data_IF_715156879466
#
_entry.id   IF_715156879466
#
_cell.length_a   1.000
_cell.length_b   1.000
_cell.length_c   1.000
_cell.angle_alpha   90.00
_cell.angle_beta   90.00
_cell.angle_gamma   90.00
#
_symmetry.space_group_name_H-M   'P 1'
#
loop_
_entity.id
_entity.type
_entity.pdbx_description
1 polymer ?
#
# COMPACT_ATOMS: atom_id res chain seq x y z
N UNK A 1 -24.50 39.39 47.47
CA UNK A 1 -23.60 39.80 46.00
C UNK A 1 -22.99 38.28 45.52
N UNK A 2 -24.02 37.85 45.25
CA UNK A 2 -24.12 38.38 43.89
C UNK A 2 -23.34 39.01 42.69
N UNK A 3 -21.82 38.17 41.96
CA UNK A 3 -22.77 38.01 40.68
C UNK A 3 -22.42 36.80 39.96
N UNK A 4 -23.08 35.53 39.46
CA UNK A 4 -23.00 35.28 38.11
C UNK A 4 -22.15 35.99 37.47
N UNK A 5 -21.59 35.06 36.17
CA UNK A 5 -21.76 35.38 34.50
C UNK A 5 -21.13 33.94 34.16
N UNK A 6 -22.54 33.36 32.83
CA UNK A 6 -21.87 32.57 32.18
C UNK A 6 -21.32 32.43 30.98
N UNK A 7 -20.53 31.78 30.82
CA UNK A 7 -20.11 31.62 29.07
C UNK A 7 -19.42 30.40 28.39
N UNK A 8 -19.35 29.36 28.84
CA UNK A 8 -19.49 27.91 28.91
C UNK A 8 -20.13 26.98 28.05
N UNK A 9 -21.81 27.71 28.12
CA UNK A 9 -22.63 26.19 27.87
C UNK A 9 -22.91 26.53 26.65
N UNK A 10 -22.83 27.53 25.84
CA UNK A 10 -23.58 27.57 24.46
C UNK A 10 -22.87 27.36 23.71
N UNK A 11 -21.12 27.48 23.65
CA UNK A 11 -20.64 26.63 22.42
C UNK A 11 -20.63 25.36 22.76
N UNK A 12 -20.76 24.52 22.65
CA UNK A 12 -21.10 23.27 22.73
C UNK A 12 -22.20 22.56 21.95
N UNK A 13 -23.29 23.69 22.36
CA UNK A 13 -24.64 22.83 21.69
C UNK A 13 -24.82 23.63 20.30
N UNK A 14 -24.03 24.30 20.07
CA UNK A 14 -24.28 25.14 18.77
C UNK A 14 -23.33 24.58 17.51
N UNK A 15 -22.07 23.08 17.78
CA UNK A 15 -21.24 22.75 17.28
C UNK A 15 -22.38 21.11 17.11
N UNK A 16 -23.18 20.53 18.16
CA UNK A 16 -23.85 19.48 18.04
C UNK A 16 -25.00 19.87 16.70
N UNK A 17 -25.90 20.97 16.82
CA UNK A 17 -26.70 21.02 15.80
C UNK A 17 -25.99 21.04 14.19
N UNK A 18 -25.27 21.66 13.88
CA UNK A 18 -24.79 21.58 12.68
C UNK A 18 -24.49 19.85 12.19
N UNK A 19 -24.50 19.10 12.90
CA UNK A 19 -23.74 18.00 12.10
C UNK A 19 -25.04 16.70 11.94
N UNK A 20 -25.91 17.16 12.28
CA UNK A 20 -27.20 16.75 11.86
C UNK A 20 -28.57 16.73 11.13
N UNK A 21 -28.21 18.21 10.79
CA UNK A 21 -29.12 18.53 9.55
C UNK A 21 -28.15 19.11 8.25
N UNK A 22 -27.66 18.23 7.35
CA UNK A 22 -28.10 18.72 5.86
C UNK A 22 -27.69 17.55 4.82
N UNK A 23 -28.54 17.16 4.29
CA UNK A 23 -28.75 16.25 3.70
C UNK A 23 -28.06 16.72 1.96
N UNK A 24 -26.93 17.09 1.62
CA UNK A 24 -26.20 16.86 0.57
C UNK A 24 -24.87 17.26 0.25
N UNK A 25 -24.05 16.94 -0.44
CA UNK A 25 -22.47 16.66 -0.41
C UNK A 25 -21.99 17.57 -1.06
N UNK A 26 -21.44 19.46 -1.10
CA UNK A 26 -20.98 20.04 -1.27
C UNK A 26 -20.54 21.25 -0.43
N UNK A 27 -20.83 21.21 0.65
CA UNK A 27 -19.62 22.47 1.27
C UNK A 27 -18.85 22.09 2.50
N UNK A 28 -18.25 20.86 2.36
CA UNK A 28 -16.80 20.50 3.25
C UNK A 28 -15.80 21.25 3.21
N UNK A 29 -15.94 22.01 1.42
CA UNK A 29 -14.09 22.99 0.44
C UNK A 29 -14.18 23.77 1.85
N UNK A 30 -14.99 24.42 2.32
CA UNK A 30 -14.61 26.08 2.73
C UNK A 30 -14.72 26.30 3.98
N UNK A 31 -14.32 25.57 4.61
CA UNK A 31 -13.89 25.87 6.33
C UNK A 31 -13.00 24.98 6.95
N UNK A 32 -12.07 24.78 6.30
CA UNK A 32 -11.11 24.46 7.01
C UNK A 32 -9.50 24.84 6.42
N UNK A 33 -9.73 26.35 6.27
CA UNK A 33 -9.17 27.68 5.76
C UNK A 33 -8.65 28.45 6.72
N UNK A 34 -9.25 28.66 8.35
CA UNK A 34 -9.61 29.77 8.60
C UNK A 34 -8.73 29.31 10.27
N UNK A 35 -8.40 28.09 10.85
CA UNK A 35 -7.94 28.05 11.86
C UNK A 35 -6.08 27.63 12.23
N UNK A 36 -5.18 27.64 10.85
CA UNK A 36 -3.70 27.15 10.91
C UNK A 36 -3.42 28.54 10.60
N UNK A 37 -3.13 29.57 10.80
CA UNK A 37 -2.51 30.66 10.62
C UNK A 37 -1.74 31.03 12.12
N UNK A 38 -1.55 30.51 13.40
CA UNK A 38 -1.25 30.58 14.30
C UNK A 38 -0.18 29.32 15.14
N UNK A 39 0.31 28.71 14.14
CA UNK A 39 1.43 27.54 14.37
C UNK A 39 2.49 27.81 13.09
N UNK A 40 2.88 28.62 13.03
CA UNK A 40 4.10 29.36 12.22
C UNK A 40 4.45 30.19 13.06
N UNK A 41 5.23 29.90 14.08
CA UNK A 41 6.34 30.15 14.70
C UNK A 41 7.28 28.99 15.76
N UNK A 42 7.89 28.68 15.46
CA UNK A 42 8.52 27.63 15.42
C UNK A 42 8.86 26.62 14.54
N UNK A 43 10.02 26.66 13.69
CA UNK A 43 11.42 26.52 13.72
C UNK A 43 11.82 26.80 12.13
N UNK A 44 12.22 28.31 12.24
CA UNK A 44 13.22 29.02 10.91
C UNK A 44 14.46 28.94 11.01
N UNK A 45 14.99 27.33 10.98
CA UNK A 45 15.95 26.84 11.24
C UNK A 45 16.47 25.67 10.44
N UNK A 46 15.74 24.60 9.71
CA UNK A 46 15.82 23.53 8.78
C UNK A 46 15.42 23.88 7.67
N UNK A 47 15.84 25.20 7.29
CA UNK A 47 15.81 25.09 5.53
C UNK A 47 16.78 26.19 4.59
N UNK A 48 18.10 26.04 5.80
CA UNK A 48 19.69 26.66 5.03
C UNK A 48 20.21 25.89 4.37
N UNK A 49 19.46 24.49 3.68
CA UNK A 49 20.78 23.69 2.90
C UNK A 49 20.05 23.57 1.73
N UNK A 50 18.95 24.03 1.17
CA UNK A 50 18.26 24.21 -0.26
C UNK A 50 18.94 24.54 -0.76
N UNK A 51 19.26 25.74 -0.76
CA UNK A 51 19.51 27.10 -1.89
C UNK A 51 21.10 26.76 -2.62
N UNK A 52 21.67 25.66 -2.30
CA UNK A 52 23.24 25.69 -2.97
C UNK A 52 23.86 24.83 -3.86
N UNK A 53 22.59 24.31 -4.99
CA UNK A 53 23.16 23.03 -5.78
C UNK A 53 22.92 23.57 -7.28
N UNK A 54 22.53 25.33 -7.55
CA UNK A 54 22.23 25.70 -8.76
C UNK A 54 22.70 27.37 -8.94
N UNK A 55 24.25 27.56 -9.41
CA UNK A 55 24.71 28.51 -10.13
C UNK A 55 26.51 27.84 -10.11
N UNK A 56 26.98 26.96 -10.84
CA UNK A 56 28.32 26.81 -11.87
C UNK A 56 28.35 26.80 -13.34
N UNK A 57 27.75 27.29 -13.83
CA UNK A 57 27.45 27.95 -15.31
C UNK A 57 29.10 28.88 -15.55
N UNK A 58 30.03 28.33 -15.56
CA UNK A 58 31.37 28.89 -16.19
C UNK A 58 31.94 27.57 -17.29
N UNK A 59 32.16 28.02 -18.67
CA UNK A 59 32.80 27.59 -19.46
C UNK A 59 34.25 27.90 -19.45
N UNK A 60 34.97 26.79 -19.53
CA UNK A 60 36.54 26.98 -20.42
C UNK A 60 36.09 26.50 -21.50
N UNK A 61 36.20 26.59 -22.72
CA UNK A 61 36.69 26.65 -23.95
C UNK A 61 37.78 24.83 -24.26
N UNK A 62 38.14 24.54 -24.29
CA UNK A 62 39.06 23.54 -25.15
C UNK A 62 38.22 22.71 -25.85
N UNK A 63 38.90 22.73 -27.39
CA UNK A 63 38.35 22.05 -28.47
C UNK A 63 38.73 20.34 -28.73
N UNK A 64 37.90 20.18 -27.86
CA UNK A 64 38.29 18.29 -27.85
C UNK A 64 36.93 17.66 -28.66
N UNK A 65 36.55 17.11 -29.74
CA UNK A 65 35.84 16.91 -30.71
C UNK A 65 35.08 16.02 -29.71
N UNK A 66 33.78 15.60 -28.90
CA UNK A 66 33.05 15.14 -28.69
C UNK A 66 32.60 14.21 -29.24
N UNK A 67 33.06 12.55 -29.14
CA UNK A 67 32.01 11.86 -29.77
C UNK A 67 30.75 11.97 -29.92
N UNK A 68 30.18 12.34 -31.37
CA UNK A 68 28.87 11.83 -30.92
C UNK A 68 28.44 10.67 -31.06
N UNK A 69 27.96 10.42 -29.82
CA UNK A 69 27.29 9.29 -29.62
C UNK A 69 25.90 8.97 -30.28
N UNK A 70 26.20 8.06 -31.43
CA UNK A 70 25.00 7.81 -31.89
C UNK A 70 23.74 7.20 -30.97
N UNK A 71 22.74 7.69 -30.71
CA UNK A 71 21.79 7.07 -29.78
C UNK A 71 21.56 5.78 -30.94
N UNK A 72 21.38 5.30 -30.32
CA UNK A 72 20.32 3.72 -30.87
C UNK A 72 19.63 3.21 -29.50
N UNK A 73 18.63 4.29 -29.53
CA UNK A 73 17.96 3.72 -28.57
C UNK A 73 16.90 2.85 -29.36
N UNK A 74 16.63 1.57 -28.87
CA UNK A 74 15.62 0.34 -29.27
C UNK A 74 14.01 1.32 -29.25
N UNK A 75 13.45 1.28 -30.68
CA UNK A 75 12.54 1.91 -30.63
C UNK A 75 11.13 1.69 -29.33
N UNK A 76 11.33 0.22 -29.43
CA UNK A 76 10.49 -0.95 -28.40
C UNK A 76 11.00 -0.74 -27.32
N UNK A 77 12.03 -0.38 -26.53
CA UNK A 77 12.32 -0.04 -25.56
C UNK A 77 11.99 1.35 -24.73
N UNK A 78 11.93 2.35 -25.68
CA UNK A 78 11.43 3.93 -25.86
C UNK A 78 10.03 3.77 -25.75
N UNK A 79 9.22 3.07 -26.13
CA UNK A 79 7.87 2.66 -26.24
C UNK A 79 7.92 2.29 -24.84
N UNK A 80 8.19 0.81 -24.54
CA UNK A 80 8.42 0.43 -22.93
C UNK A 80 8.16 1.25 -21.97
N UNK A 81 9.05 2.06 -21.79
CA UNK A 81 9.83 3.04 -21.20
C UNK A 81 8.77 4.13 -21.04
N UNK A 82 7.60 4.75 -22.20
CA UNK A 82 7.28 5.62 -22.14
C UNK A 82 5.78 4.84 -21.41
N UNK A 83 5.11 3.81 -21.95
CA UNK A 83 3.75 3.54 -21.45
C UNK A 83 4.27 3.20 -19.45
N UNK A 84 5.43 2.77 -19.21
CA UNK A 84 5.87 2.53 -17.97
C UNK A 84 5.39 3.98 -17.20
N UNK A 85 6.50 4.85 -18.02
CA UNK A 85 6.03 6.60 -16.77
C UNK A 85 4.79 6.69 -17.12
N UNK A 86 3.83 6.45 -17.77
CA UNK A 86 2.49 6.95 -18.09
C UNK A 86 1.68 6.19 -16.91
N UNK A 87 1.81 4.68 -16.58
CA UNK A 87 1.40 4.05 -15.75
C UNK A 87 1.48 4.62 -14.13
N UNK A 88 3.12 4.92 -14.06
CA UNK A 88 3.60 5.48 -13.16
C UNK A 88 2.83 6.99 -12.23
N UNK A 89 2.72 7.37 -13.33
CA UNK A 89 1.93 9.00 -13.43
C UNK A 89 0.61 8.64 -13.30
N UNK A 90 -0.46 7.89 -13.82
CA UNK A 90 -2.10 7.63 -13.12
C UNK A 90 -2.00 6.71 -11.65
N UNK A 91 -1.10 6.18 -11.58
CA UNK A 91 -1.06 5.53 -10.53
C UNK A 91 -0.77 6.45 -9.10
N UNK A 92 -0.55 7.58 -9.49
CA UNK A 92 0.20 8.75 -8.57
C UNK A 92 -1.00 9.51 -7.94
N UNK A 93 -1.93 10.04 -8.96
CA UNK A 93 -3.18 10.59 -8.77
C UNK A 93 -4.17 10.38 -7.80
N UNK A 94 -3.95 8.81 -7.68
CA UNK A 94 -5.59 7.83 -7.21
C UNK A 94 -5.77 7.91 -5.49
N UNK A 95 -4.46 8.26 -4.71
CA UNK A 95 -5.01 8.20 -3.31
C UNK A 95 -3.47 7.11 -3.33
N UNK A 96 -3.38 6.60 -2.08
CA UNK A 96 -2.23 5.47 -1.83
C UNK A 96 -3.08 4.47 -0.68
N UNK A 97 -2.57 2.83 -0.90
CA UNK A 97 -3.32 1.99 -0.29
C UNK A 97 -4.48 1.44 0.35
N UNK A 98 -5.31 2.22 -0.44
CA UNK A 98 -6.55 1.38 -0.54
C UNK A 98 -6.53 0.21 -1.57
N UNK A 99 -7.66 -0.61 -1.15
CA UNK A 99 -7.64 -1.55 -2.54
C UNK A 99 -7.83 -1.43 -3.84
N UNK A 100 -8.21 -0.41 -3.91
CA UNK A 100 -8.66 -0.04 -5.45
C UNK A 100 -6.80 0.26 -6.18
N UNK A 101 -6.44 1.48 -4.99
CA UNK A 101 -5.09 1.28 -5.72
C UNK A 101 -4.14 0.55 -5.98
N UNK A 102 -4.06 -0.49 -4.68
CA UNK A 102 -3.23 -1.71 -5.21
C UNK A 102 -3.44 -2.34 -5.92
N UNK A 103 -4.55 -2.73 -6.64
CA UNK A 103 -5.09 -3.07 -7.93
C UNK A 103 -4.66 -2.48 -8.63
N UNK A 104 -4.72 -0.97 -8.99
CA UNK A 104 -3.89 -0.33 -10.36
C UNK A 104 -2.03 -0.64 -9.93
N UNK A 105 -1.93 -0.54 -8.78
CA UNK A 105 -0.31 -0.80 -8.92
C UNK A 105 -0.08 -2.23 -8.94
N UNK A 106 -0.73 -3.27 -9.08
CA UNK A 106 -0.24 -4.75 -9.52
C UNK A 106 -0.59 -5.24 -11.09
N UNK A 107 -2.05 -3.93 -11.35
CA UNK A 107 -2.09 -3.79 -12.80
C UNK A 107 -0.72 -3.59 -13.46
N UNK A 108 0.12 -2.51 -12.89
CA UNK A 108 1.19 -1.94 -13.71
C UNK A 108 2.27 -2.88 -13.47
N UNK A 109 2.24 -4.08 -12.53
CA UNK A 109 3.54 -5.36 -12.47
C UNK A 109 3.11 -6.13 -13.40
N UNK A 110 1.89 -6.67 -14.01
CA UNK A 110 1.06 -7.32 -14.75
C UNK A 110 1.31 -6.63 -16.27
N UNK A 111 1.38 -5.29 -16.82
CA UNK A 111 1.86 -5.04 -17.86
C UNK A 111 2.80 -4.91 -18.10
N UNK A 112 3.79 -4.32 -16.93
CA UNK A 112 5.46 -4.37 -16.87
C UNK A 112 5.83 -5.61 -17.75
N UNK A 113 5.12 -6.81 -17.13
CA UNK A 113 5.79 -8.09 -17.43
C UNK A 113 5.52 -8.85 -18.79
N UNK A 114 4.07 -8.22 -18.88
CA UNK A 114 3.70 -8.83 -20.13
C UNK A 114 4.35 -7.80 -21.72
N UNK A 115 4.64 -6.63 -21.10
CA UNK A 115 5.66 -5.94 -22.58
C UNK A 115 6.66 -6.50 -22.20
N UNK A 116 7.46 -6.75 -21.28
CA UNK A 116 8.47 -7.10 -21.01
C UNK A 116 8.99 -8.54 -21.44
N UNK A 117 8.00 -9.53 -21.49
CA UNK A 117 7.81 -10.91 -22.10
C UNK A 117 8.45 -10.72 -23.56
N UNK A 118 8.17 -9.75 -24.25
CA UNK A 118 8.37 -9.54 -26.05
C UNK A 118 9.65 -9.21 -26.10
N UNK A 119 10.66 -8.83 -25.19
CA UNK A 119 12.23 -8.93 -25.23
C UNK A 119 12.93 -10.42 -25.30
N UNK A 120 12.54 -11.08 -24.19
CA UNK A 120 12.59 -12.87 -24.33
C UNK A 120 13.44 -13.97 -25.43
N UNK A 121 12.63 -13.54 -26.30
CA UNK A 121 13.22 -14.20 -27.67
C UNK A 121 14.32 -13.67 -28.44
N UNK A 122 14.78 -12.04 -28.33
CA UNK A 122 15.71 -11.69 -28.48
C UNK A 122 16.80 -12.18 -27.77
N UNK A 123 16.70 -11.77 -25.95
CA UNK A 123 17.89 -12.59 -25.05
C UNK A 123 17.79 -13.75 -25.29
N UNK A 124 16.72 -14.70 -25.79
CA UNK A 124 17.56 -16.34 -26.11
C UNK A 124 18.79 -16.20 -27.20
N UNK A 125 18.63 -15.44 -28.30
CA UNK A 125 19.53 -15.42 -29.83
C UNK A 125 20.70 -14.64 -28.87
N UNK A 126 20.71 -13.85 -28.41
CA UNK A 126 21.88 -13.20 -28.10
C UNK A 126 22.65 -13.33 -26.80
N UNK A 127 22.03 -14.38 -25.93
CA UNK A 127 22.43 -14.60 -24.45
C UNK A 127 23.95 -15.03 -24.70
N UNK A 128 25.04 -14.46 -23.71
CA UNK A 128 26.38 -15.43 -23.84
C UNK A 128 26.67 -15.91 -22.72
N UNK A 129 27.61 -16.28 -22.53
CA UNK A 129 28.49 -17.14 -21.27
C UNK A 129 28.42 -15.38 -20.24
N UNK A 130 28.64 -14.50 -20.93
CA UNK A 130 28.96 -13.42 -19.85
C UNK A 130 27.50 -13.37 -18.97
N UNK A 131 26.61 -13.38 -20.08
CA UNK A 131 25.27 -13.26 -19.11
C UNK A 131 24.67 -13.66 -17.79
N UNK A 132 25.34 -15.25 -17.55
CA UNK A 132 25.32 -15.86 -17.11
C UNK A 132 25.20 -15.69 -15.91
N UNK A 133 26.22 -14.89 -14.72
CA UNK A 133 25.58 -13.74 -13.50
C UNK A 133 24.60 -13.58 -13.45
N UNK A 134 23.94 -12.53 -14.67
CA UNK A 134 22.75 -12.35 -14.27
C UNK A 134 21.37 -13.00 -14.42
N UNK A 135 21.51 -13.86 -15.26
CA UNK A 135 20.64 -15.13 -15.46
C UNK A 135 20.31 -15.73 -14.07
N UNK A 136 21.48 -16.20 -13.49
CA UNK A 136 21.63 -17.00 -12.07
C UNK A 136 20.98 -15.80 -11.08
N UNK A 137 21.39 -14.69 -11.52
CA UNK A 137 20.74 -13.45 -10.43
C UNK A 137 18.93 -13.56 -10.72
N UNK A 138 18.74 -13.38 -11.45
CA UNK A 138 17.59 -13.16 -11.94
C UNK A 138 16.43 -14.43 -11.66
N UNK A 139 17.39 -15.72 -11.65
CA UNK A 139 16.58 -17.17 -11.24
C UNK A 139 16.54 -17.27 -9.40
N UNK A 140 17.30 -16.73 -8.84
CA UNK A 140 17.51 -16.56 -8.05
C UNK A 140 16.21 -15.92 -6.76
N UNK A 141 16.38 -14.34 -7.32
CA UNK A 141 15.02 -13.59 -7.55
C UNK A 141 14.03 -13.96 -7.47
N UNK A 142 13.76 -14.45 -9.07
CA UNK A 142 12.17 -14.68 -9.34
C UNK A 142 11.82 -16.19 -7.97
N UNK A 143 12.79 -17.01 -7.53
CA UNK A 143 12.15 -17.65 -6.30
C UNK A 143 11.82 -16.90 -5.27
N UNK A 144 12.73 -16.03 -4.94
CA UNK A 144 11.89 -15.27 -3.28
C UNK A 144 10.97 -14.34 -3.94
N UNK A 145 10.42 -14.21 -5.08
CA UNK A 145 9.09 -13.19 -5.43
C UNK A 145 8.14 -14.40 -5.79
N UNK A 146 8.25 -15.23 -5.87
CA UNK A 146 7.30 -16.12 -6.21
C UNK A 146 6.46 -16.81 -4.34
N UNK A 147 8.25 -17.33 -3.95
CA UNK A 147 7.90 -17.03 -2.11
C UNK A 147 7.11 -16.28 -1.45
N UNK A 148 7.06 -14.85 -1.91
CA UNK A 148 6.28 -13.38 -1.35
C UNK A 148 5.38 -13.56 -1.91
N UNK A 149 4.86 -13.89 -3.29
CA UNK A 149 3.80 -14.05 -3.60
C UNK A 149 2.85 -14.99 -3.05
N UNK A 150 2.87 -16.07 -2.58
CA UNK A 150 2.25 -17.00 -1.44
C UNK A 150 2.03 -16.53 -0.41
N UNK A 151 2.93 -16.04 0.26
CA UNK A 151 2.97 -15.25 1.43
C UNK A 151 1.73 -13.87 1.51
N UNK A 152 1.79 -13.61 0.43
CA UNK A 152 0.98 -12.03 0.34
C UNK A 152 -0.32 -12.69 0.34
N UNK A 153 -0.49 -13.85 -1.02
CA UNK A 153 -1.79 -14.70 -1.22
C UNK A 153 -2.29 -15.61 0.45
N UNK A 154 -1.63 -15.42 0.89
CA UNK A 154 -2.07 -15.92 2.82
C UNK A 154 -2.57 -14.74 3.38
N UNK A 155 -1.70 -13.93 3.38
CA UNK A 155 -2.82 -12.21 4.21
C UNK A 155 -3.89 -11.99 3.77
N UNK A 156 -3.74 -12.17 1.97
CA UNK A 156 -5.07 -11.88 1.22
C UNK A 156 -6.25 -12.66 2.19
N UNK A 157 -6.15 -13.69 2.35
CA UNK A 157 -6.78 -15.48 3.14
C UNK A 157 -7.22 -14.51 4.41
N UNK A 158 -6.06 -13.80 5.15
CA UNK A 158 -6.15 -13.61 6.70
C UNK A 158 -6.89 -12.69 6.55
N UNK A 159 -7.58 -11.58 5.76
CA UNK A 159 -8.45 -10.27 5.79
C UNK A 159 -9.75 -11.23 5.30
N UNK A 160 -9.49 -12.14 4.48
CA UNK A 160 -11.13 -12.74 3.91
C UNK A 160 -11.85 -13.71 5.33
N UNK A 161 -10.90 -14.22 6.10
CA UNK A 161 -11.17 -14.99 7.43
C UNK A 161 -11.71 -13.52 8.42
N UNK A 162 -10.83 -12.47 8.83
CA UNK A 162 -11.65 -11.07 9.12
C UNK A 162 -13.21 -10.83 8.50
N UNK A 163 -13.22 -10.85 7.62
CA UNK A 163 -14.41 -10.38 6.73
C UNK A 163 -15.73 -11.75 6.91
N UNK A 164 -14.96 -12.99 6.79
CA UNK A 164 -16.54 -13.71 7.49
C UNK A 164 -16.44 -13.95 8.59
N UNK A 165 -15.96 -13.26 9.60
CA UNK A 165 -16.22 -13.27 11.01
C UNK A 165 -16.96 -11.69 11.34
N UNK A 166 -17.19 -10.96 10.23
CA UNK A 166 -17.66 -9.68 10.46
C UNK A 166 -18.97 -9.83 10.13
N UNK A 167 -19.19 -10.64 8.74
CA UNK A 167 -20.23 -10.87 8.62
C UNK A 167 -21.10 -12.13 8.88
N UNK A 168 -20.53 -12.53 10.00
CA UNK A 168 -21.77 -13.28 11.17
C UNK A 168 -21.87 -12.37 12.19
N UNK A 169 -20.71 -11.24 12.69
CA UNK A 169 -21.54 -10.53 13.39
C UNK A 169 -22.69 -9.52 13.38
N UNK A 170 -22.57 -9.05 12.17
CA UNK A 170 -24.01 -8.52 10.81
C UNK A 170 -25.23 -9.57 11.33
N UNK A 171 -24.89 -10.90 10.36
CA UNK A 171 -26.15 -11.69 10.67
C UNK A 171 -26.70 -11.87 11.96
N UNK A 172 -25.62 -11.72 13.09
CA UNK A 172 -26.30 -12.11 14.52
C UNK A 172 -27.80 -10.85 14.98
N UNK A 173 -27.58 -9.61 13.86
CA UNK A 173 -28.41 -8.62 14.00
C UNK A 173 -29.45 -8.78 12.82
N UNK A 174 -29.44 -9.09 11.73
CA UNK A 174 -30.78 -9.24 10.70
C UNK A 174 -32.05 -9.29 10.56
N UNK A 175 -32.57 -10.39 12.24
CA UNK A 175 -33.44 -10.09 12.36
C UNK A 175 -34.10 -9.62 13.88
N UNK A 176 -35.39 -8.82 13.46
CA UNK A 176 -36.42 -8.28 14.96
C UNK A 176 -37.19 -9.49 15.66
N UNK A 177 -37.22 -9.40 16.77
CA UNK A 177 -37.04 -8.49 17.58
C UNK A 177 -35.08 -9.07 17.97
N UNK A 178 -34.37 -8.00 17.90
CA UNK A 178 -32.85 -8.08 18.54
C UNK A 178 -32.78 -8.79 20.17
N UNK A 179 -32.65 -9.44 20.46
CA UNK A 179 -32.56 -10.20 21.74
C UNK A 179 -31.04 -10.01 22.79
N UNK A 180 -30.86 -10.83 23.97
CA UNK A 180 -29.90 -10.35 24.06
C UNK A 180 -28.54 -11.94 23.70
N UNK A 181 -29.44 -12.65 23.20
CA UNK A 181 -28.78 -14.00 22.81
C UNK A 181 -27.76 -13.28 21.45
N UNK A 182 -28.49 -12.71 20.39
CA UNK A 182 -28.22 -12.22 19.40
C UNK A 182 -27.17 -11.08 19.81
N UNK A 183 -27.15 -10.15 20.81
CA UNK A 183 -26.04 -9.57 20.93
C UNK A 183 -25.05 -10.14 21.23
N UNK A 184 -24.75 -10.99 22.42
CA UNK A 184 -23.41 -11.69 22.74
C UNK A 184 -23.38 -12.61 21.64
N UNK A 185 -23.67 -13.06 20.78
CA UNK A 185 -23.39 -13.87 19.58
C UNK A 185 -22.39 -12.64 18.91
N UNK A 186 -23.35 -11.83 18.28
CA UNK A 186 -22.55 -10.74 17.93
C UNK A 186 -21.18 -9.85 18.46
N UNK A 187 -21.26 -9.64 19.75
CA UNK A 187 -19.93 -9.38 20.64
C UNK A 187 -19.05 -10.37 20.31
N UNK A 188 -19.29 -11.89 20.65
CA UNK A 188 -18.26 -12.78 20.49
C UNK A 188 -17.36 -13.01 18.74
N UNK A 189 -18.81 -12.68 17.45
CA UNK A 189 -17.74 -12.50 16.26
C UNK A 189 -17.13 -11.22 16.09
N UNK A 190 -17.55 -9.91 17.17
CA UNK A 190 -16.25 -8.92 16.93
C UNK A 190 -15.43 -9.19 17.30
N UNK A 191 -15.29 -9.90 18.68
CA UNK A 191 -14.12 -9.92 19.32
C UNK A 191 -13.01 -10.99 18.20
N UNK A 192 -13.79 -12.30 17.27
CA UNK A 192 -12.44 -12.78 16.45
C UNK A 192 -13.00 -11.94 15.72
N UNK A 193 -12.90 -10.90 15.09
CA UNK A 193 -12.91 -9.65 14.35
C UNK A 193 -11.20 -9.01 14.97
N UNK A 194 -10.94 -8.95 16.17
CA UNK A 194 -10.42 -8.09 16.77
C UNK A 194 -8.78 -9.00 16.89
N UNK A 195 -9.34 -10.49 16.96
CA UNK A 195 -8.35 -11.47 17.34
C UNK A 195 -7.41 -11.69 16.07
N UNK A 196 -8.81 -11.61 14.83
CA UNK A 196 -7.54 -11.75 13.70
C UNK A 196 -6.71 -10.69 12.95
N UNK A 197 -7.02 -9.65 13.27
CA UNK A 197 -6.25 -8.31 13.60
C UNK A 197 -5.12 -8.44 14.71
N UNK A 198 -4.89 -9.24 15.55
CA UNK A 198 -4.02 -9.19 16.52
C UNK A 198 -2.70 -9.93 15.37
N UNK A 199 -1.67 -8.79 15.88
CA UNK A 199 -0.35 -9.20 15.07
C UNK A 199 0.47 -10.88 15.50
N UNK A 200 0.11 -11.76 14.75
CA UNK A 200 1.05 -12.85 14.67
C UNK A 200 2.09 -12.92 14.67
N UNK A 201 3.68 -12.96 15.35
CA UNK A 201 4.96 -12.67 15.10
C UNK A 201 5.08 -14.47 14.71
N UNK A 202 6.14 -14.37 14.31
CA UNK A 202 6.75 -15.96 13.56
C UNK A 202 7.64 -15.74 14.84
N UNK A 203 8.80 -17.46 14.49
CA UNK A 203 9.38 -17.38 15.97
C UNK A 203 10.60 -16.42 15.65
N UNK A 204 11.62 -16.13 16.62
CA UNK A 204 12.60 -15.08 16.99
C UNK A 204 13.88 -15.25 16.08
N UNK A 205 13.50 -14.18 15.04
CA UNK A 205 14.99 -14.46 14.16
C UNK A 205 16.55 -14.64 15.09
N UNK A 206 17.35 -15.08 14.47
CA UNK A 206 18.73 -14.99 15.10
C UNK A 206 19.02 -13.52 15.30
N UNK A 207 18.58 -12.73 15.58
CA UNK A 207 18.68 -11.30 15.90
C UNK A 207 18.05 -10.86 17.20
N UNK A 208 17.05 -11.85 17.87
CA UNK A 208 16.21 -11.93 18.69
C UNK A 208 15.11 -10.94 18.37
N UNK A 209 14.81 -10.59 17.22
CA UNK A 209 13.96 -9.58 16.59
C UNK A 209 12.69 -10.55 16.33
N UNK A 210 11.10 -10.57 17.00
CA UNK A 210 10.01 -10.76 16.35
C UNK A 210 9.61 -10.15 15.14
N UNK A 211 9.65 -10.89 14.09
CA UNK A 211 8.71 -10.30 12.93
C UNK A 211 7.72 -10.91 12.31
N UNK A 212 6.49 -10.65 11.73
CA UNK A 212 5.77 -11.73 10.99
C UNK A 212 6.15 -11.85 9.36
N UNK A 213 5.74 -12.56 8.46
CA UNK A 213 6.07 -13.39 7.30
C UNK A 213 6.36 -12.19 7.04
N UNK A 214 5.17 -11.56 6.48
CA UNK A 214 5.44 -9.69 5.13
C UNK A 214 6.56 -8.96 6.02
N UNK A 215 6.92 -8.93 7.40
CA UNK A 215 7.93 -7.98 7.49
C UNK A 215 9.58 -9.13 6.86
N UNK A 216 9.46 -10.25 7.07
CA UNK A 216 10.70 -10.70 6.73
C UNK A 216 10.50 -10.54 5.09
N UNK A 217 9.68 -10.87 4.13
CA UNK A 217 9.53 -10.54 2.81
C UNK A 217 9.87 -9.05 2.67
N UNK A 218 9.34 -8.16 3.13
CA UNK A 218 9.89 -6.76 3.20
C UNK A 218 10.81 -6.33 3.07
N UNK A 219 11.72 -7.04 4.39
CA UNK A 219 13.29 -6.95 4.62
C UNK A 219 14.26 -7.53 3.52
N UNK A 220 13.74 -8.86 3.23
CA UNK A 220 14.15 -9.56 1.65
C UNK A 220 13.96 -8.72 0.46
N UNK A 221 12.54 -8.06 0.19
CA UNK A 221 12.50 -7.39 -1.15
C UNK A 221 13.24 -5.94 -1.00
N UNK A 222 13.37 -5.72 0.08
CA UNK A 222 14.70 -4.77 0.33
C UNK A 222 15.75 -4.88 0.12
N UNK A 223 16.29 -5.84 0.03
CA UNK A 223 17.99 -6.32 0.08
C UNK A 223 17.55 -6.72 -1.28
N UNK A 224 16.54 -7.22 -2.00
CA UNK A 224 16.87 -7.83 -3.08
C UNK A 224 16.95 -6.09 -4.38
N UNK A 225 15.98 -5.26 -3.79
CA UNK A 225 16.28 -4.21 -4.42
C UNK A 225 17.36 -2.95 -4.22
N UNK A 226 18.52 -3.53 -3.23
CA UNK A 226 19.71 -2.65 -3.24
C UNK A 226 20.81 -3.14 -3.88
N UNK A 227 20.54 -4.56 -3.89
CA UNK A 227 21.73 -5.85 -4.90
C UNK A 227 21.04 -5.72 -6.67
N UNK A 228 19.73 -5.24 -6.79
CA UNK A 228 19.73 -5.54 -8.27
C UNK A 228 19.97 -4.20 -8.66
N UNK A 229 21.23 -4.23 -9.58
CA UNK A 229 21.73 -2.84 -9.96
C UNK A 229 22.05 -3.36 -11.73
N UNK A 230 22.13 -2.09 -12.39
CA UNK A 230 21.79 -1.99 -14.07
C UNK A 230 23.16 -2.41 -14.55
N UNK A 231 24.41 -2.19 -13.63
CA UNK A 231 25.76 -2.37 -14.12
C UNK A 231 25.94 -4.53 -14.62
N UNK A 232 25.44 -5.22 -13.91
CA UNK A 232 25.24 -6.90 -13.89
C UNK A 232 24.89 -7.01 -15.49
N UNK A 233 23.84 -6.53 -16.00
CA UNK A 233 23.00 -6.67 -17.19
C UNK A 233 24.78 -5.80 -18.92
N UNK A 234 24.64 -7.09 -18.79
CA UNK A 234 25.84 -6.68 -19.83
C UNK A 234 25.22 -5.53 -20.96
N UNK A 235 25.50 -4.53 -21.04
CA UNK A 235 25.46 -3.90 -22.27
C UNK A 235 24.44 -4.12 -23.42
N UNK A 236 23.18 -4.50 -22.89
CA UNK A 236 21.80 -5.09 -24.03
C UNK A 236 20.82 -4.70 -23.67
N UNK A 237 20.17 -3.40 -24.65
CA UNK A 237 19.58 -3.03 -24.80
C UNK A 237 17.84 -3.63 -23.66
N UNK A 238 17.96 -5.03 -24.12
CA UNK A 238 16.50 -5.86 -24.04
C UNK A 238 16.67 -6.56 -22.47
N UNK A 239 17.77 -6.27 -22.37
CA UNK A 239 17.80 -6.73 -20.31
C UNK A 239 16.86 -5.40 -19.49
N UNK A 240 17.00 -4.57 -20.00
CA UNK A 240 16.51 -3.42 -19.44
C UNK A 240 15.06 -3.62 -18.91
N UNK A 241 14.39 -4.26 -19.82
CA UNK A 241 12.77 -4.56 -20.32
C UNK A 241 12.51 -5.22 -18.95
N UNK A 242 13.30 -6.64 -18.53
CA UNK A 242 13.61 -7.70 -17.41
C UNK A 242 13.89 -7.17 -16.29
N UNK A 243 14.75 -6.54 -15.96
CA UNK A 243 15.24 -5.84 -15.08
C UNK A 243 14.25 -5.01 -14.57
N UNK A 244 13.52 -4.06 -15.03
CA UNK A 244 12.43 -2.98 -14.51
C UNK A 244 10.95 -4.13 -14.70
N UNK A 245 11.04 -4.78 -14.63
CA UNK A 245 9.68 -5.80 -14.28
C UNK A 245 10.09 -6.15 -12.70
N UNK A 246 11.35 -7.06 -12.64
CA UNK A 246 11.77 -6.76 -11.29
C UNK A 246 11.56 -5.81 -10.34
N UNK A 247 11.99 -5.05 -10.33
CA UNK A 247 12.00 -3.52 -10.02
C UNK A 247 10.69 -3.58 -9.45
N UNK A 248 9.88 -3.12 -10.64
CA UNK A 248 8.24 -2.78 -10.33
C UNK A 248 7.75 -4.06 -9.72
N UNK A 249 8.17 -5.13 -9.81
CA UNK A 249 7.50 -6.21 -8.81
C UNK A 249 7.96 -6.35 -7.38
N UNK A 250 8.96 -5.96 -7.25
CA UNK A 250 9.73 -5.69 -5.53
C UNK A 250 9.14 -4.34 -5.16
N UNK A 251 9.26 -3.71 -5.70
CA UNK A 251 8.10 -2.50 -5.42
C UNK A 251 6.74 -2.43 -4.57
N UNK A 252 5.66 -3.42 -5.78
CA UNK A 252 4.66 -3.40 -5.61
C UNK A 252 4.33 -4.62 -4.41
N UNK A 253 5.08 -5.60 -4.43
CA UNK A 253 4.98 -6.55 -3.16
C UNK A 253 5.58 -5.55 -2.20
N UNK A 254 6.46 -4.96 -2.21
CA UNK A 254 6.77 -4.16 -0.89
C UNK A 254 5.92 -3.48 -0.44
N UNK A 255 5.25 -2.78 -1.32
CA UNK A 255 3.93 -1.78 -0.71
C UNK A 255 2.82 -3.05 -0.24
N UNK A 256 2.47 -4.28 -0.60
CA UNK A 256 1.53 -5.05 -0.74
C UNK A 256 2.01 -5.64 0.73
N UNK A 257 3.60 -5.85 1.22
CA UNK A 257 3.89 -6.37 2.19
C UNK A 257 3.39 -5.63 3.11
N UNK A 258 3.26 -4.39 3.17
CA UNK A 258 3.28 -3.28 4.24
C UNK A 258 1.94 -2.81 4.39
N UNK A 259 0.92 -2.75 3.40
CA UNK A 259 -0.10 -2.67 3.58
C UNK A 259 -1.18 -3.63 4.17
N UNK A 260 -0.89 -4.99 4.16
CA UNK A 260 -1.48 -6.11 4.56
C UNK A 260 -0.49 -7.08 5.97
N UNK A 261 0.34 -6.13 6.15
CA UNK A 261 1.33 -6.17 7.78
C UNK A 261 0.32 -5.79 8.72
N UNK A 262 -0.24 -6.66 9.52
CA UNK A 262 -1.19 -6.43 11.05
C UNK A 262 0.03 -5.47 11.81
N UNK A 263 -0.34 -4.41 11.77
CA UNK A 263 1.08 -3.68 12.97
C UNK A 263 2.20 -3.40 12.80
N UNK A 264 2.58 -3.16 11.17
CA UNK A 264 4.48 -3.25 10.75
C UNK A 264 5.26 -2.14 11.87
N UNK A 265 6.11 -2.75 12.30
CA UNK A 265 6.80 -1.95 13.01
C UNK A 265 8.17 -1.18 12.29
N UNK A 266 8.02 -1.38 11.37
CA UNK A 266 8.99 -0.77 10.25
C UNK A 266 8.43 0.14 8.88
N UNK A 267 8.68 1.25 8.58
CA UNK A 267 8.14 1.83 8.00
C UNK A 267 8.77 0.88 6.13
N UNK A 268 7.76 1.80 5.00
CA UNK A 268 7.86 1.16 3.63
C UNK A 268 9.82 1.18 3.44
N UNK A 269 10.37 0.27 3.20
CA UNK A 269 11.60 0.90 2.68
C UNK A 269 11.87 1.17 1.15
N UNK A 270 12.16 1.71 0.56
CA UNK A 270 13.00 2.41 -0.39
C UNK A 270 13.69 1.44 -1.02
N UNK A 271 13.69 1.23 -2.60
CA UNK A 271 14.37 0.16 -3.27
C UNK A 271 15.37 1.66 -3.51
N UNK A 272 16.75 1.31 -4.06
CA UNK A 272 17.62 2.07 -4.56
C UNK A 272 17.75 1.58 -6.24
N UNK A 273 17.34 2.42 -6.78
CA UNK A 273 17.51 2.25 -8.31
C UNK A 273 17.71 3.97 -8.81
N UNK A 274 18.84 3.65 -9.48
CA UNK A 274 19.70 4.38 -10.31
C UNK A 274 19.08 5.48 -11.36
N UNK A 275 19.17 6.88 -10.42
CA UNK A 275 18.03 7.74 -11.90
C UNK A 275 18.65 8.06 -12.61
N UNK A 276 18.52 7.43 -13.72
CA UNK A 276 19.01 7.27 -15.57
C UNK A 276 17.46 7.91 -16.36
N UNK A 277 16.73 7.03 -15.55
CA UNK A 277 15.88 7.41 -16.66
C UNK A 277 14.78 8.27 -16.44
N UNK A 278 13.67 8.44 -17.21
CA UNK A 278 12.16 9.43 -16.96
C UNK A 278 11.42 8.41 -15.98
N UNK A 279 10.88 7.35 -15.96
CA UNK A 279 10.44 6.56 -15.60
C UNK A 279 10.87 5.92 -14.02
N UNK A 280 12.06 5.97 -13.86
CA UNK A 280 13.44 5.56 -12.37
C UNK A 280 13.27 7.42 -11.66
N UNK A 281 13.04 8.01 -12.16
CA UNK A 281 12.79 9.35 -11.43
C UNK A 281 11.25 9.37 -10.95
N UNK A 282 9.96 9.23 -12.01
CA UNK A 282 8.73 9.04 -11.40
C UNK A 282 8.60 7.79 -9.79
N UNK A 283 9.26 6.84 -10.42
CA UNK A 283 9.13 5.44 -9.35
C UNK A 283 9.67 6.21 -7.83
N UNK A 284 10.77 7.08 -7.89
CA UNK A 284 11.63 7.43 -6.88
C UNK A 284 10.25 8.22 -6.00
N UNK A 285 10.00 9.34 -7.04
CA UNK A 285 9.21 10.24 -6.31
C UNK A 285 7.86 9.74 -5.90
N UNK A 286 7.25 8.75 -6.77
CA UNK A 286 5.90 7.54 -6.12
C UNK A 286 6.57 6.70 -4.43
N UNK A 287 7.62 6.11 -4.48
CA UNK A 287 8.58 5.99 -3.33
C UNK A 287 8.05 6.98 -2.25
N UNK A 288 8.56 7.78 -2.31
CA UNK A 288 8.74 8.68 -1.31
C UNK A 288 7.41 9.29 -0.94
N UNK A 289 6.24 9.87 -2.02
CA UNK A 289 5.11 9.92 -1.87
C UNK A 289 4.24 9.24 -0.44
N UNK A 290 4.27 7.93 -1.09
CA UNK A 290 3.87 6.85 -0.44
C UNK A 290 4.24 6.41 0.78
N UNK A 291 5.95 6.78 1.23
CA UNK A 291 6.20 6.49 2.71
C UNK A 291 6.23 8.00 3.41
N UNK A 292 5.76 8.90 2.68
CA UNK A 292 5.47 10.06 3.31
C UNK A 292 3.92 10.13 4.02
N UNK A 293 2.97 9.12 3.58
CA UNK A 293 1.76 8.88 3.48
C UNK A 293 1.77 7.88 4.77
N UNK A 294 2.69 6.66 4.59
CA UNK A 294 2.51 5.93 5.33
C UNK A 294 2.85 6.67 6.88
N UNK A 295 3.79 7.18 6.88
CA UNK A 295 4.02 7.95 8.32
C UNK A 295 2.98 8.63 8.73
N UNK A 296 2.92 9.70 8.25
CA UNK A 296 1.46 10.29 8.31
C UNK A 296 0.22 9.44 8.76
N UNK A 297 -0.15 8.10 8.32
CA UNK A 297 -1.14 7.23 8.80
C UNK A 297 0.05 7.31 10.29
N UNK A 298 1.10 6.42 10.85
CA UNK A 298 1.67 5.96 11.92
C UNK A 298 1.63 7.29 12.67
N UNK A 299 1.69 8.21 12.54
CA UNK A 299 1.96 9.74 13.58
C UNK A 299 0.42 10.14 13.59
N UNK A 300 -0.58 9.36 13.32
CA UNK A 300 -1.85 9.90 13.57
C UNK A 300 -2.51 8.11 14.41
N UNK A 301 -1.67 7.25 14.58
CA UNK A 301 -1.91 6.52 15.80
C UNK A 301 -2.84 5.19 14.78
N UNK A 302 -2.52 5.07 13.12
CA UNK A 302 -3.52 4.16 12.52
C UNK A 302 -2.02 3.12 12.69
N UNK A 303 -2.53 1.68 13.00
CA UNK A 303 -1.66 0.52 12.51
C UNK A 303 -1.59 -0.43 11.66
N UNK A 304 -2.65 -0.18 10.78
CA UNK A 304 -3.32 -0.95 9.43
C UNK A 304 -3.26 0.25 8.56
N UNK A 305 -2.20 0.07 7.35
CA UNK A 305 -2.31 0.77 6.47
C UNK A 305 -3.12 0.79 4.86
N UNK A 306 -3.70 -0.22 5.39
CA UNK A 306 -4.90 -0.52 4.59
C UNK A 306 -6.11 -0.02 4.29
N UNK A 307 -6.20 0.95 3.67
CA UNK A 307 -7.59 2.17 4.47
C UNK A 307 -8.97 1.69 4.42
N UNK A 308 -9.30 0.41 3.57
CA UNK A 308 -10.67 -0.15 3.83
C UNK A 308 -10.54 -0.65 4.90
N UNK A 309 -9.73 -1.38 5.50
CA UNK A 309 -9.38 -2.19 6.50
C UNK A 309 -9.10 -1.21 7.99
N UNK A 310 -8.05 -0.68 7.72
CA UNK A 310 -8.48 0.44 9.33
C UNK A 310 -9.70 1.30 9.47
N UNK A 311 -9.93 1.49 8.44
CA UNK A 311 -11.68 2.18 8.88
C UNK A 311 -12.26 1.10 9.17
N UNK A 312 -12.41 -0.17 8.78
CA UNK A 312 -13.30 -1.49 9.33
C UNK A 312 -13.00 -1.47 10.44
N UNK A 313 -11.83 -1.76 11.18
CA UNK A 313 -11.06 -2.23 12.43
C UNK A 313 -11.84 -0.80 13.26
N UNK A 314 -11.16 0.25 13.27
CA UNK A 314 -12.14 1.19 13.87
C UNK A 314 -13.75 1.04 14.15
N UNK A 315 -14.49 0.78 12.82
CA UNK A 315 -15.61 0.78 13.34
C UNK A 315 -16.30 -0.47 13.88
N UNK A 316 -16.05 -1.77 14.07
CA UNK A 316 -15.62 -2.70 14.63
C UNK A 316 -15.63 -2.56 15.90
N UNK A 317 -14.13 -1.68 16.39
CA UNK A 317 -14.47 -1.63 17.88
C UNK A 317 -15.47 -0.33 18.65
N UNK A 318 -15.74 0.53 17.69
CA UNK A 318 -16.90 1.36 18.32
C UNK A 318 -18.26 0.77 18.39
N UNK A 319 -18.15 -0.12 17.37
CA UNK A 319 -19.91 -1.30 17.43
C UNK A 319 -19.68 -2.45 18.26
N UNK A 320 -18.31 -3.12 18.32
CA UNK A 320 -18.09 -3.49 19.56
C UNK A 320 -18.41 -3.15 21.19
N UNK A 321 -17.90 -2.14 21.34
CA UNK A 321 -18.39 -0.98 22.35
C UNK A 321 -19.76 -0.78 22.79
N UNK A 322 -20.36 0.06 21.57
CA UNK A 322 -21.78 0.05 21.99
C UNK A 322 -22.46 -1.28 22.38
N UNK A 323 -22.17 -2.54 21.82
CA UNK A 323 -23.34 -3.46 21.38
C UNK A 323 -22.95 -4.10 23.39
N UNK A 324 -21.60 -3.98 23.76
CA UNK A 324 -21.21 -4.07 25.33
C UNK A 324 -22.30 -3.25 25.86
N UNK A 325 -22.26 -2.11 25.37
CA UNK A 325 -23.09 -0.85 26.96
C UNK A 325 -24.17 -1.19 26.84
N UNK A 326 -25.12 -1.63 25.62
CA UNK A 326 -26.30 -2.21 24.99
C UNK A 326 -26.68 -3.28 26.36
N UNK A 327 -25.72 -4.79 26.31
CA UNK A 327 -25.84 -5.82 27.17
C UNK A 327 -25.44 -4.74 28.67
N UNK A 328 -25.21 -3.90 29.06
CA UNK A 328 -25.13 -3.70 30.53
C UNK A 328 -26.25 -2.72 30.62
N UNK A 329 -26.89 -2.01 30.26
CA UNK A 329 -27.96 -1.14 30.39
C UNK A 329 -28.94 -1.60 31.01
N UNK A 330 -28.91 -0.60 32.19
CA UNK A 330 -30.24 -1.02 33.16
C UNK A 330 -31.47 0.09 32.56
N UNK A 331 -31.61 0.78 31.70
CA UNK A 331 -32.79 1.53 31.73
C UNK A 331 -33.49 1.72 30.59
N UNK A 332 -34.87 1.91 30.53
CA UNK A 332 -35.79 1.57 29.12
C UNK A 332 -35.71 2.98 28.31
N UNK A 333 -35.52 3.95 28.70
CA UNK A 333 -35.37 5.45 28.09
C UNK A 333 -34.08 5.26 27.29
N UNK A 334 -32.98 4.57 27.47
CA UNK A 334 -32.49 4.87 26.83
C UNK A 334 -31.88 3.36 25.48
N UNK A 335 -32.76 2.61 25.64
CA UNK A 335 -32.85 1.96 24.45
C UNK A 335 -33.38 2.20 23.20
N UNK A 336 -34.17 3.01 22.81
CA UNK A 336 -34.78 3.58 21.90
C UNK A 336 -33.75 4.00 20.94
N UNK A 337 -32.54 4.80 21.97
CA UNK A 337 -31.27 5.62 20.98
C UNK A 337 -30.40 4.60 20.68
N UNK A 338 -30.05 3.90 21.65
CA UNK A 338 -28.71 2.90 21.55
C UNK A 338 -29.13 1.77 20.06
N UNK A 339 -30.46 1.52 19.94
CA UNK A 339 -31.18 0.31 19.12
C UNK A 339 -30.98 1.12 17.79
N UNK A 340 -31.12 2.24 17.18
CA UNK A 340 -31.02 3.64 16.03
C UNK A 340 -29.34 3.24 16.03
N UNK A 341 -28.49 3.71 17.10
CA UNK A 341 -27.55 3.78 16.68
C UNK A 341 -26.42 2.38 16.54
N UNK A 342 -27.08 1.26 16.94
CA UNK A 342 -27.38 0.03 16.78
C UNK A 342 -27.57 -0.15 14.85
N UNK A 343 -28.00 0.09 14.73
CA UNK A 343 -28.55 -0.33 13.24
C UNK A 343 -28.01 0.73 12.65
N UNK A 344 -27.56 2.02 12.70
CA UNK A 344 -26.61 2.24 11.31
C UNK A 344 -25.67 2.34 12.00
N UNK A 345 -24.46 1.88 13.00
CA UNK A 345 -23.34 1.62 13.18
C UNK A 345 -23.33 -0.34 12.17
N UNK A 346 -24.39 -0.93 12.33
CA UNK A 346 -24.56 -1.86 11.60
C UNK A 346 -24.27 -1.83 9.96
N UNK A 347 -25.10 -0.86 9.69
CA UNK A 347 -25.06 -0.20 7.86
C UNK A 347 -23.73 0.19 7.63
N UNK A 348 -23.26 1.08 8.09
CA UNK A 348 -21.70 1.41 8.01
C UNK A 348 -20.82 -0.03 8.13
N UNK A 349 -20.95 -0.74 9.20
CA UNK A 349 -19.84 -2.31 8.82
C UNK A 349 -20.41 -2.63 7.79
N UNK A 350 -21.79 -3.22 7.47
CA UNK A 350 -22.17 -3.66 5.97
C UNK A 350 -21.04 -3.32 4.50
N UNK A 351 -21.28 -1.47 4.75
CA UNK A 351 -20.95 -1.11 3.29
C UNK A 351 -19.52 -1.41 3.56
N UNK A 352 -18.33 -0.87 4.40
CA UNK A 352 -17.34 -1.58 4.37
C UNK A 352 -16.50 -2.60 4.92
N UNK A 353 -17.78 -3.87 5.24
CA UNK A 353 -17.51 -5.32 4.36
C UNK A 353 -18.08 -5.47 2.81
N UNK A 354 -18.99 -4.51 2.40
CA UNK A 354 -18.66 -4.71 0.72
C UNK A 354 -17.78 -4.36 0.48
N UNK A 355 -17.24 -2.87 0.12
CA UNK A 355 -15.69 -2.66 -0.40
C UNK A 355 -14.53 -3.50 -0.10
N UNK A 356 -14.21 -4.24 0.82
CA UNK A 356 -13.73 -5.36 1.44
C UNK A 356 -13.68 -6.44 0.26
N UNK A 357 -15.19 -6.63 0.37
CA UNK A 357 -15.25 -8.43 -0.53
C UNK A 357 -15.83 -7.87 -1.76
N UNK A 358 -15.19 -6.70 -2.26
CA UNK A 358 -15.48 -6.59 -4.09
C UNK A 358 -13.86 -6.31 -3.97
N UNK A 359 -13.13 -5.88 -3.19
CA UNK A 359 -11.90 -5.67 -3.48
C UNK A 359 -10.96 -6.63 -3.64
N UNK A 360 -11.42 -7.31 -2.84
CA UNK A 360 -9.97 -8.47 -2.53
C UNK A 360 -10.09 -9.45 -3.32
N UNK A 361 -11.12 -9.95 -4.38
CA UNK A 361 -10.95 -11.25 -5.19
C UNK A 361 -9.92 -10.60 -6.51
N UNK A 362 -10.04 -9.20 -6.79
CA UNK A 362 -9.43 -8.55 -7.78
C UNK A 362 -7.84 -8.20 -7.67
N UNK A 363 -7.53 -8.51 -6.47
CA UNK A 363 -6.01 -8.15 -5.82
C UNK A 363 -5.58 -9.62 -5.70
N UNK A 364 -6.58 -10.73 -5.53
CA UNK A 364 -6.07 -12.32 -5.22
C UNK A 364 -5.72 -12.71 -6.75
N UNK A 365 -6.86 -12.36 -8.08
CA UNK A 365 -6.90 -12.92 -9.30
C UNK A 365 -5.12 -12.31 -9.71
N UNK A 366 -5.30 -10.70 -9.30
CA UNK A 366 -3.76 -10.20 -9.53
C UNK A 366 -2.52 -11.15 -9.13
N UNK A 367 -2.33 -11.44 -8.05
CA UNK A 367 -1.25 -12.29 -7.10
C UNK A 367 -1.30 -13.62 -8.69
N UNK A 368 -2.06 -13.97 -8.58
CA UNK A 368 -2.28 -15.54 -9.37
C UNK A 368 -2.20 -15.40 -10.54
N UNK A 369 -2.06 -13.79 -11.05
CA UNK A 369 -1.31 -13.90 -12.66
C UNK A 369 -0.44 -13.44 -12.80
N UNK A 370 0.37 -12.94 -11.56
CA UNK A 370 1.63 -12.58 -11.47
C UNK A 370 2.58 -13.81 -11.07
N UNK A 371 2.20 -14.35 -10.61
CA UNK A 371 2.57 -15.80 -9.96
C UNK A 371 2.95 -16.97 -10.85
N UNK A 372 2.07 -16.71 -12.15
CA UNK A 372 1.53 -17.66 -13.39
C UNK A 372 3.25 -16.67 -14.07
N UNK A 373 3.15 -15.22 -14.44
CA UNK A 373 4.21 -14.78 -15.18
C UNK A 373 5.43 -15.36 -14.63
N UNK A 374 5.64 -14.79 -13.34
CA UNK A 374 7.08 -14.91 -12.92
C UNK A 374 7.23 -16.70 -13.09
N UNK A 375 6.36 -17.62 -13.05
CA UNK A 375 7.18 -19.23 -13.55
C UNK A 375 7.65 -18.84 -14.56
N UNK A 376 6.57 -18.70 -15.64
CA UNK A 376 6.52 -18.16 -17.05
C UNK A 376 7.87 -17.87 -17.52
N UNK A 377 8.27 -16.92 -17.01
CA UNK A 377 9.83 -15.77 -16.71
C UNK A 377 11.08 -17.02 -16.80
N UNK A 378 10.64 -17.57 -15.29
CA UNK A 378 11.55 -18.28 -14.92
C UNK A 378 11.72 -19.34 -15.76
N UNK A 379 11.04 -20.45 -16.30
CA UNK A 379 11.04 -21.72 -17.00
C UNK A 379 11.92 -21.02 -17.93
N UNK A 380 11.27 -19.62 -19.29
CA UNK A 380 12.17 -19.61 -20.30
C UNK A 380 13.65 -18.89 -19.93
N UNK A 381 13.91 -18.41 -19.05
CA UNK A 381 15.34 -18.32 -18.68
C UNK A 381 16.40 -19.79 -17.82
N UNK A 382 15.44 -20.73 -17.78
CA UNK A 382 16.43 -22.22 -17.47
C UNK A 382 16.16 -22.77 -18.86
N UNK A 383 16.03 -22.80 -19.55
CA UNK A 383 15.64 -23.71 -20.78
C UNK A 383 16.97 -22.73 -21.96
N UNK A 384 17.33 -21.52 -21.78
CA UNK A 384 18.14 -20.41 -22.74
C UNK A 384 19.47 -21.30 -22.70
N UNK A 385 20.04 -21.28 -23.47
CA UNK A 385 20.99 -21.88 -24.14
C UNK A 385 22.23 -21.15 -24.34
N UNK A 386 22.52 -21.22 -23.05
CA UNK A 386 23.81 -19.88 -22.87
C UNK A 386 25.30 -21.24 -23.95
N UNK A 387 25.60 -20.11 -24.96
CA UNK A 387 26.91 -20.40 -25.85
C UNK A 387 27.95 -21.42 -25.06
N UNK A 388 28.63 -21.96 -25.52
CA UNK A 388 29.60 -23.13 -24.91
C UNK A 388 30.95 -22.01 -24.61
#
# INVERSE_FOLDING_TARGET
MIFRVPFLSTLVSDVFSCLFFSSSPVFIVHSLAAVNHRVLRMSASVFASLGAVIHSFSSPRSSHRVPIFEDKSNPALLAFESSLLEQLKSTDETGYLSIEWLCQAMEMVLSTHASAESFVPELQLDATSSDRKWIDSFLDNSIKLLDTCVTLKAAVAEIESYCGHLKVALRALEKEPIGEVQLKRCLEALNKCMDALKRRDDAVNHLGHRRTKLENCSSMLRRMGERLNMEDASNGNSWIAIYTAQIITIFVYGLLSSALSLKPRRSLSSISVDAHSSWSVSLINLQQRVKEHIEKKKSRGSNLFLEELDMADIAVRKFHDLIQEILQGNSASAKGITVLKGKEGSKALQALLMDLQQGLPALQSHLENTYRNLLRSRMAFLDMPLGS
#
